data_IF_365250199025
#
_entry.id   IF_365250199025
#
_cell.length_a   1.000
_cell.length_b   1.000
_cell.length_c   1.000
_cell.angle_alpha   90.00
_cell.angle_beta   90.00
_cell.angle_gamma   90.00
#
_symmetry.space_group_name_H-M   'P 1'
#
loop_
_entity.id
_entity.type
_entity.pdbx_description
1 polymer ?
#
# COMPACT_ATOMS: atom_id res chain seq x y z
N UNK A 1 -38.54 17.94 24.62
CA UNK A 1 -37.98 16.46 25.32
C UNK A 1 -36.86 15.64 24.15
N UNK A 2 -37.17 16.11 22.65
CA UNK A 2 -36.99 14.29 21.75
C UNK A 2 -35.93 14.78 21.14
N UNK A 3 -34.78 15.53 21.07
CA UNK A 3 -33.57 15.84 20.34
C UNK A 3 -32.52 15.04 20.91
N UNK A 4 -32.56 15.42 22.22
CA UNK A 4 -31.42 14.88 23.26
C UNK A 4 -31.53 13.07 23.03
N UNK A 5 -32.49 12.52 23.08
CA UNK A 5 -33.03 10.98 22.75
C UNK A 5 -32.64 10.49 21.56
N UNK A 6 -33.07 11.67 20.59
CA UNK A 6 -32.32 10.96 18.71
C UNK A 6 -31.23 10.97 18.62
N UNK A 7 -30.61 12.09 19.62
CA UNK A 7 -28.78 12.50 19.41
C UNK A 7 -28.18 11.24 20.25
N UNK A 8 -28.69 10.71 21.61
CA UNK A 8 -28.49 9.43 22.10
C UNK A 8 -28.05 8.06 21.47
N UNK A 9 -29.38 7.91 20.50
CA UNK A 9 -29.76 6.84 19.69
C UNK A 9 -28.85 7.03 18.45
N UNK A 10 -28.36 7.90 17.91
CA UNK A 10 -27.38 8.78 16.91
C UNK A 10 -26.14 7.87 17.07
N UNK A 11 -25.62 8.24 18.52
CA UNK A 11 -23.98 8.26 19.08
C UNK A 11 -24.19 6.51 19.50
N UNK A 12 -25.20 6.32 19.67
CA UNK A 12 -25.27 4.94 20.34
C UNK A 12 -24.58 3.64 19.06
N UNK A 13 -25.66 4.03 17.82
CA UNK A 13 -25.57 3.91 16.39
C UNK A 13 -24.15 4.07 15.83
N UNK A 14 -23.16 5.32 16.42
CA UNK A 14 -22.07 5.00 15.82
C UNK A 14 -21.17 4.93 16.66
N UNK A 15 -21.21 4.62 18.04
CA UNK A 15 -20.12 3.80 18.52
C UNK A 15 -20.26 2.37 18.02
N UNK A 16 -21.40 2.06 17.91
CA UNK A 16 -21.08 0.15 17.25
C UNK A 16 -20.61 0.21 16.16
N UNK A 17 -20.78 1.39 15.00
CA UNK A 17 -20.14 1.05 14.12
C UNK A 17 -18.66 1.58 13.82
N UNK A 18 -18.30 2.28 14.75
CA UNK A 18 -16.95 2.25 15.16
C UNK A 18 -16.38 1.13 15.97
N UNK A 19 -17.32 0.52 16.97
CA UNK A 19 -16.22 -1.29 16.94
C UNK A 19 -16.56 -1.74 16.13
N UNK A 20 -17.30 -2.02 15.54
CA UNK A 20 -17.31 -3.36 14.39
C UNK A 20 -16.26 -2.48 13.44
N UNK A 21 -15.60 -1.37 12.77
CA UNK A 21 -15.14 -1.03 11.95
C UNK A 21 -13.23 -0.81 13.43
N UNK A 22 -13.08 -0.91 14.08
CA UNK A 22 -12.08 -0.83 14.93
C UNK A 22 -11.73 -2.89 14.66
N UNK A 23 -12.45 -3.73 15.08
CA UNK A 23 -12.26 -4.95 15.32
C UNK A 23 -12.03 -5.40 13.93
N UNK A 24 -12.94 -5.07 12.73
CA UNK A 24 -12.10 -5.26 11.12
C UNK A 24 -11.01 -4.89 10.53
N UNK A 25 -10.71 -3.38 11.04
CA UNK A 25 -9.35 -3.59 10.95
C UNK A 25 -8.06 -3.97 11.82
N UNK A 26 -8.17 -4.48 12.50
CA UNK A 26 -6.94 -5.35 13.38
C UNK A 26 -7.29 -6.50 12.97
N UNK A 27 -8.11 -7.00 12.92
CA UNK A 27 -8.20 -8.33 11.91
C UNK A 27 -7.60 -8.49 10.72
N UNK A 28 -7.47 -7.03 10.09
CA UNK A 28 -6.84 -7.14 8.61
C UNK A 28 -5.49 -6.62 8.98
N UNK A 29 -5.02 -6.24 10.07
CA UNK A 29 -3.74 -5.63 10.11
C UNK A 29 -2.91 -7.36 10.73
N UNK A 30 -3.41 -7.85 11.36
CA UNK A 30 -3.28 -9.58 11.62
C UNK A 30 -2.91 -9.92 10.51
N UNK A 31 -4.03 -10.42 9.59
CA UNK A 31 -3.96 -11.23 8.44
C UNK A 31 -2.71 -10.95 7.76
N UNK A 32 -2.26 -9.33 7.40
CA UNK A 32 -1.08 -8.96 6.45
C UNK A 32 -0.24 -9.19 7.15
N UNK A 33 0.35 -9.20 8.73
CA UNK A 33 1.30 -9.33 9.26
C UNK A 33 1.32 -11.49 8.64
N UNK A 34 0.12 -12.11 8.92
CA UNK A 34 0.61 -13.32 8.57
C UNK A 34 0.66 -13.45 7.04
N UNK A 35 0.57 -12.41 6.39
CA UNK A 35 0.84 -12.87 4.55
C UNK A 35 2.37 -12.11 4.35
N UNK A 36 3.20 -11.71 5.59
CA UNK A 36 4.70 -11.66 5.66
C UNK A 36 5.03 -10.03 5.64
N UNK A 37 3.97 -9.06 6.17
CA UNK A 37 3.67 -7.66 6.07
C UNK A 37 4.04 -7.40 7.35
N UNK A 38 5.18 -7.22 7.75
CA UNK A 38 6.01 -7.18 9.44
C UNK A 38 5.04 -6.02 9.85
N UNK A 39 4.48 -4.87 9.87
CA UNK A 39 3.77 -4.21 10.54
C UNK A 39 2.13 -4.01 9.92
N UNK A 40 2.01 -4.92 9.21
CA UNK A 40 0.55 -4.65 8.49
C UNK A 40 0.54 -3.99 8.00
N UNK A 41 -0.38 -3.11 7.74
CA UNK A 41 -1.04 -2.24 7.10
C UNK A 41 -0.16 -0.94 7.02
N UNK A 42 0.81 -0.86 8.05
CA UNK A 42 1.77 0.25 7.38
C UNK A 42 2.41 -0.11 6.31
N UNK A 43 3.26 -1.45 6.68
CA UNK A 43 4.31 -1.92 5.39
C UNK A 43 3.66 -1.91 4.25
N UNK A 44 2.58 -2.26 4.33
CA UNK A 44 1.52 -2.55 3.14
C UNK A 44 1.65 -1.15 2.40
N UNK A 45 1.17 -0.19 2.74
CA UNK A 45 0.72 1.18 2.62
C UNK A 45 2.26 1.94 1.68
N UNK A 46 3.33 1.66 2.50
CA UNK A 46 5.04 1.83 2.24
C UNK A 46 5.04 1.14 0.51
N UNK A 47 4.96 -0.19 0.91
CA UNK A 47 5.30 -1.12 -0.89
C UNK A 47 4.46 -0.88 -1.63
N UNK A 48 2.66 -0.48 -1.23
CA UNK A 48 2.33 0.02 -2.89
C UNK A 48 2.66 1.85 -3.20
N UNK A 49 3.06 2.22 -1.92
CA UNK A 49 3.84 3.72 -2.50
C UNK A 49 4.83 4.17 -3.21
N UNK A 50 6.10 2.41 -3.25
CA UNK A 50 6.81 2.65 -3.60
C UNK A 50 6.83 2.36 -5.03
N UNK A 51 6.00 1.29 -5.29
CA UNK A 51 5.07 0.55 -6.36
C UNK A 51 4.74 1.69 -6.92
N UNK A 52 4.14 2.63 -6.43
CA UNK A 52 3.35 3.66 -7.79
C UNK A 52 4.31 4.36 -7.67
N UNK A 53 5.31 4.97 -7.14
CA UNK A 53 6.60 6.07 -8.15
C UNK A 53 7.14 5.54 -8.73
N UNK A 54 7.81 3.85 -8.93
CA UNK A 54 8.67 3.25 -9.55
C UNK A 54 7.49 3.03 -11.10
N UNK A 55 6.26 2.89 -11.12
CA UNK A 55 5.19 2.69 -11.69
C UNK A 55 5.47 4.08 -12.74
N UNK A 56 5.44 5.50 -11.88
CA UNK A 56 5.28 6.71 -12.76
C UNK A 56 6.68 7.19 -13.18
N UNK A 57 7.93 6.64 -12.76
CA UNK A 57 8.88 7.49 -13.30
C UNK A 57 9.53 7.15 -14.27
N UNK A 58 9.64 8.09 -15.31
CA UNK A 58 9.90 7.82 -16.45
C UNK A 58 11.28 7.34 -16.83
N UNK A 59 12.02 7.77 -15.53
CA UNK A 59 13.77 7.31 -15.80
C UNK A 59 13.63 5.53 -15.64
N UNK A 60 12.67 4.96 -15.37
CA UNK A 60 13.12 3.56 -15.78
C UNK A 60 12.21 2.58 -17.04
N UNK A 61 12.15 3.91 -18.34
CA UNK A 61 11.90 2.84 -19.74
C UNK A 61 13.17 2.34 -19.82
N UNK A 62 12.63 0.83 -20.13
CA UNK A 62 13.91 -0.07 -20.77
C UNK A 62 14.62 1.08 -21.19
N UNK A 63 16.28 0.44 -20.55
CA UNK A 63 17.83 1.15 -21.67
C UNK A 63 17.15 0.34 -22.57
N UNK A 64 16.67 1.35 -23.97
CA UNK A 64 16.82 0.29 -25.12
C UNK A 64 18.34 -0.31 -25.60
N UNK A 65 18.35 -1.78 -25.20
CA UNK A 65 19.24 -2.65 -25.29
C UNK A 65 21.03 -1.89 -26.44
N UNK A 66 20.16 -1.39 -27.15
CA UNK A 66 21.20 -0.67 -28.43
C UNK A 66 22.75 -0.41 -28.49
N UNK A 67 22.93 0.20 -27.23
CA UNK A 67 24.04 0.64 -26.96
C UNK A 67 24.95 0.30 -25.96
N UNK A 68 25.22 -1.42 -26.32
CA UNK A 68 25.99 -1.86 -26.06
C UNK A 68 27.37 -1.25 -27.07
N UNK A 69 28.62 -1.22 -26.49
CA UNK A 69 29.93 -0.92 -27.03
C UNK A 69 30.61 -2.17 -27.89
N UNK A 70 30.02 -2.19 -29.07
CA UNK A 70 30.94 -3.79 -29.77
C UNK A 70 32.16 -3.69 -29.46
N UNK A 71 32.73 -4.48 -28.49
CA UNK A 71 34.49 -4.30 -28.48
C UNK A 71 34.34 -5.20 -30.01
N UNK A 72 34.77 -4.19 -30.84
CA UNK A 72 35.24 -5.38 -32.24
C UNK A 72 36.66 -5.41 -31.86
N UNK A 73 36.82 -6.94 -31.51
CA UNK A 73 37.70 -7.63 -31.02
C UNK A 73 38.41 -7.60 -32.44
N UNK A 74 39.51 -7.26 -32.60
CA UNK A 74 40.99 -6.82 -33.57
C UNK A 74 41.46 -8.11 -33.88
N UNK A 75 40.99 -9.20 -34.50
CA UNK A 75 41.81 -10.46 -35.30
C UNK A 75 42.96 -10.40 -35.17
N UNK A 76 43.68 -9.77 -35.47
CA UNK A 76 44.93 -9.32 -35.33
C UNK A 76 46.02 -8.40 -34.45
N UNK A 77 45.77 -8.62 -32.47
CA UNK A 77 46.72 -8.46 -32.09
C UNK A 77 47.72 -9.37 -32.17
#
# INVERSE_FOLDING_TARGET
MNNTKQLYRKIAGLESRLDQYESEFTYLDILLRDCGFPEGLNTLKTTIQELLKEANDPSQLPIDEDDFPTQTLDPFA
#
